data_IF_629151635599
#
_entry.id   IF_629151635599
#
_cell.length_a   1.000
_cell.length_b   1.000
_cell.length_c   1.000
_cell.angle_alpha   90.00
_cell.angle_beta   90.00
_cell.angle_gamma   90.00
#
_symmetry.space_group_name_H-M   'P 1'
#
loop_
_entity.id
_entity.type
_entity.pdbx_description
1 polymer ?
#
# COMPACT_ATOMS: atom_id res chain seq x y z
N UNK A 1 -10.14 13.68 32.78
CA UNK A 1 -9.19 13.28 31.54
C UNK A 1 -8.41 12.56 32.11
N UNK A 2 -8.81 11.22 31.64
CA UNK A 2 -7.39 9.85 31.77
C UNK A 2 -6.24 10.44 31.15
N UNK A 3 -5.61 10.71 31.52
CA UNK A 3 -3.66 10.29 31.09
C UNK A 3 -3.35 9.62 30.10
N UNK A 4 -3.66 9.38 28.87
CA UNK A 4 -3.41 8.23 27.92
C UNK A 4 -1.78 8.49 27.77
N UNK A 5 -1.07 7.18 27.63
CA UNK A 5 0.43 7.23 27.09
C UNK A 5 0.94 6.70 25.92
N UNK A 6 1.59 7.57 24.74
CA UNK A 6 1.43 6.65 23.97
C UNK A 6 3.47 6.81 23.82
N UNK A 7 3.67 5.78 23.48
CA UNK A 7 5.11 5.46 23.49
C UNK A 7 5.95 5.49 22.31
N UNK A 8 6.84 5.94 21.96
CA UNK A 8 7.41 6.03 20.70
C UNK A 8 8.51 5.00 21.06
N UNK A 9 8.76 3.63 19.60
CA UNK A 9 9.46 3.41 19.57
C UNK A 9 10.43 3.30 18.31
N UNK A 10 11.16 3.87 18.28
CA UNK A 10 12.70 4.19 17.09
C UNK A 10 12.72 4.78 16.25
N UNK A 11 13.39 5.08 15.35
CA UNK A 11 13.17 5.56 14.14
C UNK A 11 14.19 4.37 13.10
N UNK A 12 13.36 4.36 12.03
CA UNK A 12 13.92 3.23 11.48
C UNK A 12 14.28 3.62 9.96
N UNK A 13 15.99 3.98 9.75
CA UNK A 13 16.23 4.13 8.81
C UNK A 13 16.70 3.42 7.78
N UNK A 14 16.05 3.02 6.46
CA UNK A 14 16.67 1.99 5.46
C UNK A 14 17.59 3.16 5.15
N UNK A 15 19.05 3.49 4.75
CA UNK A 15 19.61 4.04 4.30
C UNK A 15 21.26 3.22 3.88
N UNK A 16 21.19 3.48 2.77
CA UNK A 16 22.68 2.87 2.28
C UNK A 16 23.67 3.22 2.71
N UNK A 17 24.69 1.49 3.69
CA UNK A 17 26.11 2.20 4.19
C UNK A 17 27.00 2.85 3.71
N UNK A 18 26.94 4.21 4.34
CA UNK A 18 27.87 5.45 4.26
C UNK A 18 28.70 5.07 5.48
N UNK A 19 29.79 4.72 5.45
CA UNK A 19 30.59 5.02 6.93
C UNK A 19 31.23 5.78 7.32
N UNK A 20 30.43 6.54 7.44
CA UNK A 20 30.90 8.45 8.22
C UNK A 20 30.35 8.16 9.88
N UNK A 21 31.09 8.95 10.39
CA UNK A 21 30.97 9.66 12.03
C UNK A 21 29.57 10.12 11.55
N UNK A 22 28.50 10.02 12.92
CA UNK A 22 27.31 10.47 13.23
C UNK A 22 27.07 11.63 13.10
N UNK A 23 26.98 12.08 11.99
CA UNK A 23 26.57 13.67 12.41
C UNK A 23 25.20 14.04 13.15
N UNK A 24 26.16 14.74 14.45
CA UNK A 24 25.17 15.47 15.45
C UNK A 24 23.74 15.31 14.93
N UNK A 25 22.37 15.01 15.22
CA UNK A 25 20.98 15.17 14.75
C UNK A 25 21.20 16.94 15.68
N UNK A 26 20.55 17.68 14.62
CA UNK A 26 19.37 18.40 15.30
C UNK A 26 18.84 18.05 16.37
N UNK A 27 18.38 18.28 17.65
CA UNK A 27 17.66 18.01 18.49
C UNK A 27 16.29 18.15 18.00
N UNK A 28 15.61 16.80 17.80
CA UNK A 28 14.60 16.42 17.22
C UNK A 28 13.40 16.76 18.14
N UNK A 29 12.09 17.69 18.33
CA UNK A 29 11.30 18.06 18.55
C UNK A 29 10.67 16.45 19.24
N UNK A 30 10.28 16.37 20.60
CA UNK A 30 9.70 15.25 20.45
C UNK A 30 8.20 15.10 19.93
N UNK A 31 8.19 13.64 19.63
CA UNK A 31 7.08 13.43 18.92
C UNK A 31 5.63 13.93 19.83
N UNK A 32 4.83 14.91 19.52
CA UNK A 32 3.79 15.07 20.22
C UNK A 32 2.23 14.64 19.83
N UNK A 33 1.15 14.13 20.79
CA UNK A 33 0.20 14.30 20.69
C UNK A 33 -1.07 14.99 20.78
N UNK A 34 -2.07 15.27 19.88
CA UNK A 34 -2.87 16.32 20.39
C UNK A 34 -4.45 15.59 20.07
N UNK A 35 -5.48 15.64 21.01
CA UNK A 35 -6.63 14.44 20.52
C UNK A 35 -7.38 15.17 18.99
N UNK A 36 -7.42 14.05 18.53
CA UNK A 36 -8.10 14.70 16.71
C UNK A 36 -9.59 14.32 17.23
N UNK A 37 -10.79 14.59 16.18
CA UNK A 37 -11.72 13.97 15.99
C UNK A 37 -12.40 12.57 16.69
N UNK A 38 -13.48 12.47 17.31
CA UNK A 38 -13.76 10.67 17.21
C UNK A 38 -12.70 9.69 18.07
N UNK A 39 -11.87 9.73 18.10
CA UNK A 39 -11.38 8.80 18.90
C UNK A 39 -9.90 8.70 18.24
N UNK A 40 -9.38 9.47 16.62
CA UNK A 40 -8.22 9.79 16.67
C UNK A 40 -7.40 10.45 17.23
N UNK A 41 -5.96 10.33 17.07
CA UNK A 41 -4.99 11.20 17.81
C UNK A 41 -3.88 11.93 16.84
N UNK A 42 -4.26 12.84 16.99
CA UNK A 42 -3.33 13.78 15.60
C UNK A 42 -1.67 13.57 16.09
N UNK A 43 -0.93 13.40 15.33
CA UNK A 43 0.51 13.03 15.64
C UNK A 43 1.45 14.42 14.99
N UNK A 44 1.82 15.08 15.52
CA UNK A 44 3.29 15.73 15.60
C UNK A 44 4.65 16.02 15.65
N UNK A 45 5.31 15.99 14.73
CA UNK A 45 6.73 15.51 14.12
C UNK A 45 7.63 16.56 13.43
N UNK A 46 8.97 16.79 13.56
CA UNK A 46 9.89 17.65 13.28
C UNK A 46 10.23 16.51 11.87
N UNK A 47 9.83 17.42 10.86
CA UNK A 47 10.41 16.80 9.39
C UNK A 47 11.93 16.80 9.25
N UNK A 48 12.17 16.43 7.91
CA UNK A 48 13.58 17.14 7.07
C UNK A 48 13.66 16.57 5.75
N UNK A 49 13.99 18.12 5.14
CA UNK A 49 14.31 17.74 4.05
C UNK A 49 14.83 16.11 2.94
N UNK A 50 13.99 16.18 1.64
CA UNK A 50 14.07 14.86 0.73
C UNK A 50 13.62 13.66 1.91
N UNK A 51 13.04 13.88 2.98
CA UNK A 51 12.37 12.78 3.68
C UNK A 51 10.65 12.66 3.34
N UNK A 52 10.62 11.24 3.00
CA UNK A 52 9.05 10.61 2.91
C UNK A 52 8.99 9.93 4.27
N UNK A 53 7.95 10.44 5.15
CA UNK A 53 7.63 9.72 6.23
C UNK A 53 6.12 9.22 6.09
N UNK A 54 6.07 7.50 7.04
CA UNK A 54 5.21 6.69 6.59
C UNK A 54 4.88 6.65 8.23
N UNK A 55 3.70 7.10 8.77
CA UNK A 55 3.64 6.73 9.86
C UNK A 55 3.00 4.82 10.52
N UNK A 56 3.66 4.26 11.26
CA UNK A 56 2.95 3.23 11.65
C UNK A 56 2.15 2.94 13.33
N UNK A 57 1.37 2.16 13.27
CA UNK A 57 0.45 2.19 14.96
C UNK A 57 0.37 0.91 15.14
N UNK A 58 0.11 0.39 16.28
CA UNK A 58 -0.15 -0.80 16.74
C UNK A 58 -0.74 -1.19 17.96
N UNK A 59 -1.43 -1.86 18.71
CA UNK A 59 -2.03 -1.98 19.88
C UNK A 59 -1.29 -3.19 21.03
N UNK A 60 -0.26 -3.67 20.42
CA UNK A 60 0.24 -4.80 21.20
C UNK A 60 1.96 -4.81 20.85
N UNK A 61 2.52 -4.19 20.28
CA UNK A 61 4.06 -4.13 19.82
C UNK A 61 4.51 -5.07 18.55
N UNK A 62 3.21 -5.71 18.27
CA UNK A 62 3.56 -6.82 17.65
C UNK A 62 2.92 -7.00 15.92
N UNK A 63 1.91 -6.50 15.97
CA UNK A 63 1.26 -6.24 14.56
C UNK A 63 1.33 -4.60 14.03
N UNK A 64 1.34 -4.36 13.07
CA UNK A 64 2.19 -3.12 12.69
C UNK A 64 0.76 -2.52 11.75
N UNK A 65 0.25 -1.38 11.50
CA UNK A 65 -0.36 -0.71 10.32
C UNK A 65 0.24 0.05 10.07
N UNK A 66 0.24 0.63 8.84
CA UNK A 66 0.90 1.37 8.48
C UNK A 66 -0.67 2.70 8.28
N UNK A 67 -0.53 4.29 8.65
CA UNK A 67 -1.35 5.04 8.70
C UNK A 67 -1.89 5.49 7.24
N UNK A 68 -3.30 5.52 6.82
CA UNK A 68 -3.43 5.95 5.34
C UNK A 68 -3.05 7.34 4.74
N UNK A 69 -2.28 7.34 4.90
CA UNK A 69 -1.28 8.82 4.52
C UNK A 69 0.03 8.50 4.36
N UNK A 70 0.53 9.75 4.00
CA UNK A 70 2.26 10.13 3.84
C UNK A 70 2.27 11.49 4.43
N UNK A 71 3.84 11.76 4.23
CA UNK A 71 4.35 13.29 4.38
C UNK A 71 5.64 13.26 3.97
N UNK A 72 5.88 14.67 3.86
CA UNK A 72 7.24 14.76 2.74
C UNK A 72 8.06 16.20 3.39
N UNK A 73 9.27 15.94 3.45
CA UNK A 73 9.86 17.49 4.26
C UNK A 73 9.69 17.58 5.64
N UNK A 74 10.19 19.21 5.80
CA UNK A 74 10.36 19.78 7.03
C UNK A 74 9.49 19.71 7.67
N UNK A 75 8.12 20.25 7.42
CA UNK A 75 7.15 20.33 8.21
C UNK A 75 5.68 19.49 7.79
N UNK A 76 5.88 18.36 8.08
CA UNK A 76 4.80 17.35 7.87
C UNK A 76 3.68 18.40 8.85
N UNK A 77 1.99 17.79 8.08
CA UNK A 77 0.97 17.66 8.46
C UNK A 77 0.63 17.32 9.79
N UNK A 78 -0.35 17.21 10.95
CA UNK A 78 -0.71 16.63 11.50
C UNK A 78 -1.66 15.64 11.14
N UNK A 79 -1.29 14.52 11.61
CA UNK A 79 -3.17 13.51 10.77
C UNK A 79 -3.55 12.53 11.90
N UNK A 80 -4.49 12.40 12.03
CA UNK A 80 -5.51 11.40 13.00
C UNK A 80 -5.48 10.15 12.88
N UNK A 81 -4.46 9.68 13.67
CA UNK A 81 -4.33 8.45 13.29
C UNK A 81 -5.54 7.51 14.29
N UNK A 82 -6.97 6.55 12.83
CA UNK A 82 -7.25 5.81 13.77
C UNK A 82 -7.12 4.80 15.16
N UNK A 83 -7.12 4.77 16.06
CA UNK A 83 -6.54 3.91 17.42
C UNK A 83 -7.50 3.09 17.67
N UNK A 84 -9.15 2.46 16.92
CA UNK A 84 -10.35 2.10 17.07
C UNK A 84 -10.75 2.13 18.41
N UNK A 85 -10.78 3.53 18.93
CA UNK A 85 -10.84 3.88 20.51
C UNK A 85 -10.05 3.24 21.47
N UNK A 86 -8.95 2.95 21.49
CA UNK A 86 -8.32 2.26 22.29
C UNK A 86 -7.61 2.98 23.21
N UNK A 87 -7.28 2.59 24.38
CA UNK A 87 -6.96 3.47 25.46
C UNK A 87 -5.35 3.75 25.58
N UNK A 88 -4.44 2.84 24.88
CA UNK A 88 -3.45 3.19 24.41
C UNK A 88 -3.15 2.33 23.31
N UNK A 89 -2.28 3.23 22.50
CA UNK A 89 -1.78 2.30 21.11
C UNK A 89 -0.28 2.82 21.29
N UNK A 90 0.71 2.56 20.28
CA UNK A 90 2.13 2.98 19.98
C UNK A 90 1.95 3.45 18.23
N UNK A 91 3.36 4.25 18.54
CA UNK A 91 3.57 4.65 17.41
C UNK A 91 4.68 4.53 16.31
N UNK A 92 5.16 4.66 15.70
CA UNK A 92 6.62 4.53 14.65
C UNK A 92 6.33 5.25 14.15
N UNK A 93 7.53 6.22 13.31
CA UNK A 93 7.78 6.62 12.12
C UNK A 93 8.43 6.02 11.16
N UNK A 94 7.86 5.23 9.90
CA UNK A 94 8.86 5.23 8.96
C UNK A 94 9.33 5.98 8.28
N UNK A 95 10.43 5.85 7.48
CA UNK A 95 10.74 7.04 6.38
C UNK A 95 11.90 6.55 5.59
N UNK A 96 11.91 7.15 4.31
CA UNK A 96 12.90 7.26 3.33
C UNK A 96 13.36 7.97 2.79
N UNK A 97 14.70 8.19 2.52
CA UNK A 97 15.48 9.82 2.32
C UNK A 97 15.65 9.60 0.48
N UNK A 98 14.84 10.67 -0.32
CA UNK A 98 15.41 10.55 -1.57
C UNK A 98 15.75 11.53 -2.13
N UNK A 99 16.95 12.25 -2.44
CA UNK A 99 17.24 13.55 -2.86
C UNK A 99 16.04 13.58 -4.43
N UNK A 100 15.89 13.04 -5.18
CA UNK A 100 14.75 13.07 -6.25
C UNK A 100 13.70 13.61 -6.41
N UNK A 101 12.79 13.07 -5.35
CA UNK A 101 11.64 13.63 -4.53
C UNK A 101 11.57 14.82 -4.27
N UNK A 102 10.96 15.39 -4.38
CA UNK A 102 10.57 17.04 -4.55
C UNK A 102 9.53 17.39 -4.10
N UNK A 103 8.61 16.61 -3.95
CA UNK A 103 7.32 16.76 -3.60
C UNK A 103 6.46 15.24 -3.03
N UNK A 104 5.42 15.84 -1.99
CA UNK A 104 4.67 14.46 -1.55
C UNK A 104 3.79 14.18 -2.39
N UNK A 105 3.49 15.07 -3.81
CA UNK A 105 2.52 14.14 -4.70
C UNK A 105 3.19 12.96 -5.43
N UNK A 106 4.72 13.26 -5.91
CA UNK A 106 5.66 12.59 -6.63
C UNK A 106 5.89 11.73 -5.44
N UNK A 107 6.35 11.53 -4.68
CA UNK A 107 6.70 10.41 -3.51
C UNK A 107 5.25 9.36 -3.87
N UNK A 108 3.67 9.90 -3.37
CA UNK A 108 2.56 9.22 -3.59
C UNK A 108 2.44 8.11 -4.76
N UNK A 109 3.06 8.27 -5.79
CA UNK A 109 2.44 8.27 -6.91
C UNK A 109 3.93 7.07 -7.71
N UNK A 110 5.23 7.45 -6.46
CA UNK A 110 6.41 6.28 -6.92
C UNK A 110 5.56 4.93 -6.30
N UNK A 111 6.64 4.04 -6.58
CA UNK A 111 6.43 3.02 -6.20
C UNK A 111 8.05 2.50 -5.84
N UNK A 112 8.33 2.40 -4.76
CA UNK A 112 9.67 2.86 -4.18
C UNK A 112 10.42 0.92 -3.90
N UNK A 113 9.46 0.03 -3.91
CA UNK A 113 10.27 -1.16 -4.09
C UNK A 113 9.84 -1.76 -5.17
N UNK A 114 9.48 -1.82 -6.02
CA UNK A 114 9.31 -1.78 -7.11
C UNK A 114 8.23 -3.32 -7.70
N UNK A 115 7.50 -3.04 -6.35
CA UNK A 115 6.64 -4.60 -6.63
C UNK A 115 5.22 -4.20 -7.71
N UNK A 116 4.90 -3.37 -7.96
CA UNK A 116 3.84 -2.09 -9.12
C UNK A 116 2.53 -1.92 -8.55
N UNK A 117 2.67 -1.62 -7.35
CA UNK A 117 1.52 -0.55 -6.51
C UNK A 117 2.35 0.71 -5.98
N UNK A 118 1.90 1.20 -6.13
CA UNK A 118 2.30 2.97 -5.82
C UNK A 118 2.36 3.02 -4.08
N UNK A 119 3.31 3.63 -3.60
CA UNK A 119 3.16 4.25 -1.94
C UNK A 119 2.21 4.76 -1.43
N UNK A 120 1.10 5.34 -1.99
CA UNK A 120 0.05 5.27 -1.47
C UNK A 120 -0.85 4.52 -1.52
N UNK A 121 -0.92 3.97 -2.59
CA UNK A 121 -2.04 2.61 -2.76
C UNK A 121 -1.59 1.84 -1.96
N UNK A 122 -0.57 1.47 -1.67
CA UNK A 122 0.09 0.40 -0.44
C UNK A 122 -0.33 0.58 0.73
N UNK A 123 -0.53 2.16 1.26
CA UNK A 123 -1.13 2.44 2.49
C UNK A 123 -2.39 2.54 3.04
N UNK A 124 -3.11 3.13 1.47
CA UNK A 124 -4.70 3.04 1.98
C UNK A 124 -5.29 2.26 1.53
N UNK A 125 -4.87 1.28 0.44
CA UNK A 125 -5.64 0.31 -0.30
C UNK A 125 -5.24 -1.34 0.15
N UNK A 126 -4.09 -1.82 0.18
CA UNK A 126 -3.52 -2.81 0.56
C UNK A 126 -3.05 -2.84 1.69
N UNK A 127 -3.24 -1.64 2.30
CA UNK A 127 -2.45 -2.10 3.69
C UNK A 127 -0.75 -2.41 3.94
N UNK A 128 -0.18 -2.89 3.10
CA UNK A 128 1.13 -3.44 2.43
C UNK A 128 1.88 -1.92 3.14
N UNK A 129 3.73 -2.56 2.69
CA UNK A 129 4.79 -1.68 2.85
C UNK A 129 5.54 -0.89 1.93
N UNK A 130 4.97 0.24 1.45
CA UNK A 130 5.86 1.03 0.51
C UNK A 130 7.20 1.04 0.36
N UNK A 131 8.31 -0.19 1.29
CA UNK A 131 9.62 0.01 0.85
C UNK A 131 9.61 -1.45 1.29
N UNK A 132 9.05 -2.58 0.95
CA UNK A 132 9.53 -3.88 0.82
C UNK A 132 8.81 -4.40 -0.21
N UNK A 133 9.38 -4.91 -1.01
CA UNK A 133 9.24 -5.80 -2.26
C UNK A 133 7.87 -6.80 -1.91
N UNK A 134 8.17 -7.55 -0.88
CA UNK A 134 7.00 -8.66 -0.57
C UNK A 134 6.64 -8.15 1.27
N UNK A 135 5.66 -7.70 1.59
CA UNK A 135 5.15 -7.44 2.81
C UNK A 135 5.40 -8.91 3.61
N UNK A 136 4.95 -9.81 3.49
CA UNK A 136 4.78 -10.95 3.81
C UNK A 136 6.48 -11.51 4.49
N UNK A 137 7.08 -11.25 3.54
CA UNK A 137 8.75 -11.96 3.24
C UNK A 137 8.61 -13.00 2.44
N UNK A 138 7.70 -13.30 1.47
CA UNK A 138 7.84 -14.11 0.32
C UNK A 138 8.44 -13.40 -0.77
N UNK A 139 8.80 -14.57 -2.14
CA UNK A 139 9.61 -14.01 -3.53
C UNK A 139 8.10 -12.80 -4.28
N UNK A 140 6.97 -13.19 -4.45
CA UNK A 140 5.94 -12.40 -4.79
C UNK A 140 5.33 -10.85 -4.72
N UNK A 141 6.00 -10.09 -5.13
CA UNK A 141 5.67 -8.60 -5.16
C UNK A 141 4.05 -8.40 -4.58
N UNK A 142 3.52 -7.65 -3.57
CA UNK A 142 2.69 -7.35 -3.21
C UNK A 142 1.77 -6.84 -4.64
N UNK A 143 1.89 -6.24 -5.42
CA UNK A 143 1.10 -5.81 -6.61
C UNK A 143 1.27 -7.08 -7.29
N UNK A 144 1.87 -8.32 -7.25
CA UNK A 144 1.70 -9.26 -8.02
C UNK A 144 0.72 -10.08 -7.49
N UNK A 145 0.92 -10.23 -6.53
CA UNK A 145 0.07 -10.94 -5.31
C UNK A 145 -1.83 -11.34 -5.51
N UNK A 146 -2.18 -12.45 -5.60
CA UNK A 146 -4.00 -12.54 -5.76
C UNK A 146 -4.18 -13.25 -4.52
N UNK A 147 -4.30 -12.30 -3.41
CA UNK A 147 -4.87 -12.41 -1.76
C UNK A 147 -6.12 -13.73 -1.66
N UNK A 148 -7.18 -13.46 -2.89
CA UNK A 148 -8.38 -13.97 -2.66
C UNK A 148 -8.46 -15.23 -3.90
N UNK A 149 -7.41 -15.32 -4.90
CA UNK A 149 -7.26 -16.49 -5.52
C UNK A 149 -8.00 -16.22 -6.78
N UNK A 150 -8.69 -15.17 -7.24
CA UNK A 150 -9.61 -15.16 -8.08
C UNK A 150 -9.11 -14.71 -9.81
N UNK A 151 -7.39 -14.92 -9.92
CA UNK A 151 -7.36 -14.54 -10.80
C UNK A 151 -6.55 -13.44 -11.41
N UNK A 152 -7.20 -12.08 -11.05
CA UNK A 152 -6.29 -11.12 -10.62
C UNK A 152 -5.28 -10.39 -9.53
N UNK A 153 -4.69 -9.49 -10.04
CA UNK A 153 -3.30 -9.19 -9.60
C UNK A 153 -4.05 -8.15 -8.45
N UNK A 154 -3.44 -7.93 -7.21
CA UNK A 154 -3.74 -6.76 -6.15
C UNK A 154 -3.66 -5.29 -7.17
N UNK A 155 -2.26 -5.57 -7.80
CA UNK A 155 -2.35 -4.02 -8.72
C UNK A 155 -2.89 -3.68 -9.58
N UNK A 156 -3.78 -4.75 -10.37
CA UNK A 156 -4.95 -4.83 -11.08
C UNK A 156 -5.78 -4.08 -10.66
N UNK A 157 -6.30 -5.05 -9.18
CA UNK A 157 -7.52 -5.10 -8.83
C UNK A 157 -7.56 -3.48 -8.23
N UNK A 158 -6.53 -2.42 -7.81
CA UNK A 158 -6.06 -1.23 -7.33
C UNK A 158 -6.51 -0.08 -8.10
N UNK A 159 -5.76 -0.69 -9.53
CA UNK A 159 -6.11 -0.26 -10.71
C UNK A 159 -7.52 -0.22 -11.34
N UNK A 160 -8.40 -1.33 -11.35
CA UNK A 160 -9.64 -1.10 -11.53
C UNK A 160 -10.46 -0.76 -10.79
N UNK A 161 -9.87 -0.30 -9.43
CA UNK A 161 -10.82 0.66 -8.40
C UNK A 161 -11.69 -0.79 -7.51
N UNK A 162 -11.31 -2.17 -7.59
CA UNK A 162 -11.94 -3.17 -7.14
C UNK A 162 -10.83 -3.46 -5.61
N UNK A 163 -11.44 -4.18 -4.95
CA UNK A 163 -11.53 -4.50 -3.37
C UNK A 163 -10.64 -6.13 -3.31
N UNK A 164 -9.17 -5.53 -3.47
CA UNK A 164 -7.94 -6.55 -3.24
C UNK A 164 -8.52 -8.06 -2.24
N UNK A 165 -9.22 -7.26 -1.68
CA UNK A 165 -9.57 -8.08 -0.42
C UNK A 165 -10.30 -9.47 -0.43
N UNK A 166 -11.22 -9.34 -1.38
CA UNK A 166 -12.43 -9.85 -1.80
C UNK A 166 -12.35 -10.48 -3.52
N UNK A 167 -12.94 -11.77 -3.48
CA UNK A 167 -13.38 -12.14 -4.76
C UNK A 167 -13.86 -11.12 -5.69
N UNK A 168 -13.27 -10.68 -7.31
CA UNK A 168 -13.94 -9.70 -8.13
C UNK A 168 -14.23 -10.64 -8.99
N UNK A 169 -14.60 -12.03 -9.21
CA UNK A 169 -15.10 -12.91 -10.34
C UNK A 169 -16.84 -13.59 -9.61
N UNK A 170 -17.73 -12.81 -9.99
CA UNK A 170 -18.47 -12.91 -10.70
C UNK A 170 -19.76 -13.71 -9.90
N UNK A 171 -20.54 -12.81 -8.92
CA UNK A 171 -21.42 -13.35 -7.73
C UNK A 171 -21.80 -11.90 -6.78
N UNK A 172 -22.81 -11.04 -7.71
CA UNK A 172 -23.33 -10.13 -7.50
C UNK A 172 -22.62 -8.98 -6.86
N UNK A 173 -22.37 -7.68 -7.27
CA UNK A 173 -21.77 -6.42 -6.59
C UNK A 173 -20.59 -5.98 -6.23
N UNK A 174 -20.09 -5.96 -7.26
CA UNK A 174 -18.58 -5.78 -7.51
C UNK A 174 -17.62 -6.59 -8.74
N UNK A 175 -18.20 -6.98 -9.42
CA UNK A 175 -18.00 -8.23 -10.25
C UNK A 175 -17.46 -7.84 -11.43
N UNK A 176 -16.20 -8.06 -11.79
CA UNK A 176 -15.18 -7.85 -13.34
C UNK A 176 -16.16 -9.21 -13.80
N UNK A 177 -16.81 -8.66 -14.98
CA UNK A 177 -17.32 -9.48 -16.41
C UNK A 177 -16.49 -9.87 -16.97
N UNK A 178 -16.70 -11.30 -17.08
CA UNK A 178 -16.18 -12.20 -17.70
C UNK A 178 -17.00 -12.09 -18.98
N UNK A 179 -16.77 -11.96 -20.55
CA UNK A 179 -17.81 -11.80 -21.12
C UNK A 179 -16.84 -12.90 -22.43
N UNK A 180 -17.90 -14.18 -22.88
CA UNK A 180 -17.66 -15.48 -23.81
C UNK A 180 -17.95 -15.00 -25.02
N UNK A 181 -17.25 -14.71 -26.23
CA UNK A 181 -17.25 -14.57 -27.20
C UNK A 181 -18.11 -15.85 -28.04
N UNK A 182 -18.92 -16.50 -28.91
CA UNK A 182 -19.55 -17.60 -29.81
C UNK A 182 -19.13 -17.38 -30.84
N UNK A 183 -19.00 -18.53 -31.56
CA UNK A 183 -19.15 -17.86 -33.33
C UNK A 183 -20.95 -18.63 -33.50
N UNK A 184 -21.43 -18.52 -34.80
CA UNK A 184 -22.49 -18.92 -35.37
C UNK A 184 -22.71 -20.37 -34.84
N UNK A 185 -21.94 -21.13 -34.40
CA UNK A 185 -21.99 -22.57 -34.24
C UNK A 185 -22.13 -22.68 -32.60
N UNK A 186 -22.16 -22.05 -31.82
CA UNK A 186 -22.08 -21.57 -30.58
C UNK A 186 -20.24 -22.32 -29.96
N UNK A 187 -19.41 -22.42 -30.63
CA UNK A 187 -18.13 -22.52 -30.33
C UNK A 187 -17.55 -21.44 -30.17
N UNK A 188 -16.62 -21.37 -28.68
CA UNK A 188 -15.91 -20.44 -28.02
C UNK A 188 -14.71 -20.06 -28.88
N UNK A 189 -14.95 -18.68 -29.15
CA UNK A 189 -13.95 -17.87 -29.88
C UNK A 189 -13.21 -17.23 -29.39
N UNK A 190 -14.05 -16.34 -28.25
CA UNK A 190 -12.51 -15.28 -27.40
C UNK A 190 -13.17 -15.20 -25.75
N UNK A 191 -12.57 -14.92 -25.14
CA UNK A 191 -13.07 -14.51 -23.69
C UNK A 191 -12.10 -12.97 -23.01
N UNK A 192 -13.25 -12.36 -22.63
CA UNK A 192 -12.61 -10.77 -22.25
C UNK A 192 -13.23 -10.78 -20.98
N UNK A 193 -12.29 -10.54 -19.96
CA UNK A 193 -12.29 -10.05 -18.75
C UNK A 193 -11.83 -8.65 -18.53
N UNK A 194 -11.93 -7.96 -17.20
CA UNK A 194 -11.18 -6.89 -17.27
C UNK A 194 -9.65 -6.37 -17.48
N UNK A 195 -9.38 -7.43 -17.05
CA UNK A 195 -7.84 -7.64 -17.48
C UNK A 195 -7.17 -8.03 -18.74
N UNK A 196 -8.01 -8.95 -19.20
CA UNK A 196 -7.16 -9.28 -20.83
C UNK A 196 -8.46 -9.99 -21.67
N UNK A 197 -8.35 -9.90 -22.57
CA UNK A 197 -9.16 -10.36 -23.68
C UNK A 197 -8.01 -11.13 -24.99
N UNK A 198 -8.41 -12.78 -24.64
CA UNK A 198 -8.14 -13.75 -25.24
C UNK A 198 -9.11 -13.97 -26.90
N UNK A 199 -8.58 -14.30 -28.07
CA UNK A 199 -9.11 -14.96 -28.53
C UNK A 199 -8.44 -15.67 -28.99
N UNK A 200 -9.42 -17.05 -29.96
CA UNK A 200 -9.17 -18.29 -30.78
C UNK A 200 -9.46 -18.40 -31.73
N UNK A 201 -8.05 -18.93 -32.83
CA UNK A 201 -8.64 -19.67 -34.07
C UNK A 201 -8.91 -20.80 -33.91
N UNK A 202 -10.09 -21.50 -34.96
CA UNK A 202 -10.15 -22.54 -34.58
C UNK A 202 -9.40 -23.22 -36.17
N UNK A 203 -9.09 -24.53 -35.86
CA UNK A 203 -9.18 -25.69 -36.87
C UNK A 203 -10.43 -25.87 -37.80
N UNK A 204 -10.23 -26.70 -39.05
CA UNK A 204 -11.60 -26.59 -39.42
C UNK A 204 -11.89 -28.02 -38.79
N UNK A 205 -11.84 -28.99 -37.90
CA UNK A 205 -12.65 -29.77 -37.11
C UNK A 205 -13.31 -28.71 -36.12
N UNK A 206 -13.13 -27.75 -36.07
CA UNK A 206 -13.54 -26.75 -34.81
C UNK A 206 -12.67 -26.95 -33.49
N UNK A 207 -11.15 -27.52 -33.14
CA UNK A 207 -10.32 -27.21 -31.99
C UNK A 207 -10.02 -25.85 -31.76
N UNK A 208 -8.93 -25.61 -31.13
CA UNK A 208 -8.32 -24.23 -30.95
C UNK A 208 -6.78 -24.37 -30.90
N UNK A 209 -6.69 -23.67 -32.38
CA UNK A 209 -5.12 -23.56 -32.72
C UNK A 209 -4.27 -22.86 -31.42
N UNK A 210 -2.74 -23.39 -31.65
CA UNK A 210 -1.56 -22.53 -31.03
C UNK A 210 -1.92 -22.22 -29.69
N UNK A 211 -1.34 -23.21 -28.39
CA UNK A 211 -1.26 -22.52 -27.17
C UNK A 211 0.20 -22.68 -26.97
#
# INVERSE_FOLDING_TARGET
MKDKLAILMGWICLCDLALADPVPLPPQRQLSFTAGSSGTWNIDFDGSENRIYFVQWSLDLVTWHFAPFMEFGVDPEPYGVQTEGASKFFVRLAYYDDSSIESLAQAMNADFDNDGVSNMDEVTSLGTSPLLFATNGGSVGDGAQDWEGDGISNADEVSLGLDPGTPNTGGSTGSATVDYAYDDTNRLIGVTSVVSTKTYQLDPEGNIEGQ
#
